data_IF_484711369141
#
_entry.id   IF_484711369141
#
_cell.length_a   1.000
_cell.length_b   1.000
_cell.length_c   1.000
_cell.angle_alpha   90.00
_cell.angle_beta   90.00
_cell.angle_gamma   90.00
#
_symmetry.space_group_name_H-M   'P 1'
#
loop_
_entity.id
_entity.type
_entity.pdbx_description
1 polymer ?
#
# COMPACT_ATOMS: atom_id res chain seq x y z
N UNK A 1 3.78 5.55 -8.75
CA UNK A 1 4.60 4.78 -7.61
C UNK A 1 6.01 4.79 -8.14
N UNK A 2 6.34 5.58 -9.05
CA UNK A 2 8.52 5.70 -9.00
C UNK A 2 8.84 6.06 -7.79
N UNK A 3 8.35 6.31 -7.13
CA UNK A 3 8.87 6.86 -5.63
C UNK A 3 9.28 5.50 -4.83
N UNK A 4 8.06 4.91 -4.57
CA UNK A 4 8.29 3.18 -4.00
C UNK A 4 9.19 2.59 -4.71
N UNK A 5 8.94 2.17 -5.99
CA UNK A 5 9.84 1.60 -7.12
C UNK A 5 11.70 1.82 -6.82
N UNK A 6 11.77 2.65 -6.77
CA UNK A 6 13.35 3.78 -6.66
C UNK A 6 13.71 3.20 -5.11
N UNK A 7 12.97 2.87 -4.32
CA UNK A 7 12.84 2.73 -2.34
C UNK A 7 13.38 1.19 -2.48
N UNK A 8 13.00 0.39 -3.58
CA UNK A 8 12.48 -1.52 -2.55
C UNK A 8 14.00 -1.83 -2.43
N UNK A 9 15.02 -1.71 -2.92
CA UNK A 9 16.27 -1.60 -2.18
C UNK A 9 16.27 -1.30 -1.36
N UNK A 10 15.85 -0.55 -0.13
CA UNK A 10 16.52 -0.21 1.15
C UNK A 10 15.44 -0.86 1.83
N UNK A 11 14.09 -1.24 1.53
CA UNK A 11 12.98 -1.96 2.13
C UNK A 11 13.47 -3.40 1.93
N UNK A 12 14.22 -3.78 1.48
CA UNK A 12 14.90 -5.15 0.99
C UNK A 12 15.96 -5.65 1.79
N UNK A 13 17.00 -4.19 2.18
CA UNK A 13 18.02 -4.27 2.94
C UNK A 13 17.94 -3.92 4.44
N UNK A 14 16.60 -3.92 4.77
CA UNK A 14 16.17 -3.52 6.01
C UNK A 14 15.33 -5.12 6.47
N UNK A 15 15.37 -6.07 5.14
CA UNK A 15 14.72 -7.50 5.48
C UNK A 15 12.86 -7.17 5.68
N UNK A 16 12.46 -6.14 4.93
CA UNK A 16 11.08 -5.54 4.56
C UNK A 16 10.66 -5.72 3.31
N UNK A 17 9.38 -6.29 3.01
CA UNK A 17 8.94 -6.32 1.23
C UNK A 17 7.79 -5.72 1.71
N UNK A 18 7.65 -4.83 0.44
CA UNK A 18 6.88 -3.88 0.07
C UNK A 18 6.00 -4.37 -0.87
N UNK A 19 4.58 -4.16 -0.72
CA UNK A 19 3.15 -4.97 -1.56
C UNK A 19 2.33 -3.97 -1.29
N UNK A 20 2.11 -3.20 -3.06
CA UNK A 20 0.95 -1.98 -3.08
C UNK A 20 -0.20 -2.93 -3.40
N UNK A 21 -1.20 -2.76 -2.52
CA UNK A 21 -2.69 -3.02 -2.66
C UNK A 21 -3.62 -1.84 -3.24
N UNK A 22 -4.65 -2.50 -3.94
CA UNK A 22 -5.98 -2.01 -4.71
C UNK A 22 -6.91 -2.74 -4.90
N UNK A 23 -8.35 -2.04 -5.18
CA UNK A 23 -9.24 -2.54 -5.66
C UNK A 23 -9.38 -3.27 -6.93
N UNK A 24 -8.19 -2.93 -7.87
CA UNK A 24 -7.95 -2.89 -9.20
C UNK A 24 -8.00 -4.71 -9.38
N UNK A 25 -8.64 -4.95 -10.47
CA UNK A 25 -8.30 -6.46 -10.79
C UNK A 25 -7.28 -6.77 -11.51
N UNK A 26 -6.76 -8.14 -11.04
CA UNK A 26 -5.68 -8.90 -11.17
C UNK A 26 -4.90 -8.30 -12.63
N UNK A 27 -5.85 -8.89 -13.25
CA UNK A 27 -5.11 -8.39 -15.09
C UNK A 27 -5.22 -6.96 -15.17
N UNK A 28 -5.37 -6.38 -14.42
CA UNK A 28 -5.83 -4.67 -15.08
C UNK A 28 -4.02 -4.29 -14.03
N UNK A 29 -3.70 -4.88 -13.11
CA UNK A 29 -2.74 -4.96 -12.36
C UNK A 29 -1.41 -5.32 -12.97
N UNK A 30 -1.63 -6.65 -13.96
CA UNK A 30 -0.59 -7.09 -14.61
C UNK A 30 -0.38 -5.94 -15.93
N UNK A 31 -1.32 -5.55 -16.52
CA UNK A 31 -1.65 -4.97 -17.65
C UNK A 31 -0.91 -3.52 -17.16
N UNK A 32 -0.56 -3.31 -15.97
CA UNK A 32 -0.13 -1.62 -15.41
C UNK A 32 1.08 -1.66 -15.21
N UNK A 33 1.74 -3.08 -15.01
CA UNK A 33 3.29 -3.39 -14.49
C UNK A 33 3.77 -3.53 -15.72
N UNK A 34 3.34 -4.38 -16.76
CA UNK A 34 3.83 -4.17 -18.05
C UNK A 34 4.29 -2.79 -18.55
N UNK A 35 3.30 -1.99 -18.60
CA UNK A 35 3.10 -0.80 -18.95
C UNK A 35 4.13 0.04 -18.11
N UNK A 36 4.49 0.10 -16.96
CA UNK A 36 5.67 0.67 -16.12
C UNK A 36 6.71 -0.14 -16.35
N UNK A 37 6.70 -1.17 -16.54
CA UNK A 37 8.14 -1.67 -16.16
C UNK A 37 8.55 -1.82 -15.20
N UNK A 38 7.51 -1.91 -13.90
CA UNK A 38 7.90 -1.89 -12.54
C UNK A 38 7.67 -3.89 -12.42
N UNK A 39 8.76 -4.04 -11.04
CA UNK A 39 9.17 -5.30 -10.12
C UNK A 39 8.15 -5.14 -9.18
N UNK A 40 7.40 -4.33 -8.75
CA UNK A 40 6.42 -4.39 -7.46
C UNK A 40 5.85 -5.03 -7.48
N UNK A 41 5.45 -6.09 -6.36
CA UNK A 41 4.33 -6.75 -6.15
C UNK A 41 3.48 -6.05 -5.80
N UNK A 42 2.28 -6.65 -6.65
CA UNK A 42 0.50 -5.71 -6.65
C UNK A 42 0.03 -6.91 -6.01
N UNK A 43 -0.90 -6.63 -5.08
CA UNK A 43 -1.98 -7.68 -5.14
C UNK A 43 -3.55 -6.91 -4.81
N UNK A 44 -4.42 -7.70 -5.35
CA UNK A 44 -5.86 -7.09 -5.83
C UNK A 44 -6.51 -7.81 -4.57
N UNK A 45 -7.34 -6.80 -4.22
CA UNK A 45 -8.29 -6.69 -2.82
C UNK A 45 -9.71 -6.32 -4.21
N UNK A 46 -9.66 -7.30 -5.09
CA UNK A 46 -11.12 -7.02 -6.03
C UNK A 46 -12.44 -7.22 -5.45
N UNK A 47 -12.76 -8.15 -4.37
CA UNK A 47 -13.35 -8.71 -3.70
C UNK A 47 -13.50 -7.87 -2.61
N UNK A 48 -12.75 -6.49 -2.59
CA UNK A 48 -13.39 -6.06 -1.09
C UNK A 48 -13.38 -6.36 0.00
N UNK A 49 -12.55 -7.32 0.65
CA UNK A 49 -12.47 -8.13 1.63
C UNK A 49 -11.35 -7.54 2.87
N UNK A 50 -10.02 -7.18 2.40
CA UNK A 50 -8.94 -6.77 2.92
C UNK A 50 -9.32 -5.01 3.59
N UNK A 51 -9.55 -3.96 2.48
CA UNK A 51 -9.52 -2.71 3.00
C UNK A 51 -10.72 -2.68 3.62
N UNK A 52 -11.52 -2.82 3.61
CA UNK A 52 -12.83 -2.77 4.39
C UNK A 52 -12.18 -3.20 6.23
N UNK A 53 -12.01 -4.75 6.21
CA UNK A 53 -11.51 -4.61 7.38
C UNK A 53 -10.16 -3.97 8.15
N UNK A 54 -9.55 -3.52 7.22
CA UNK A 54 -8.64 -2.58 7.75
C UNK A 54 -8.72 -0.91 7.54
N UNK A 55 -10.18 -0.68 7.70
CA UNK A 55 -10.72 0.99 7.76
C UNK A 55 -9.93 1.69 6.49
N UNK A 56 -8.98 1.07 4.97
CA UNK A 56 -8.55 1.39 4.19
C UNK A 56 -9.29 1.67 2.96
N UNK A 57 -10.93 1.68 2.93
CA UNK A 57 -11.96 1.97 2.07
C UNK A 57 -12.59 3.01 2.29
N UNK A 58 -12.76 4.02 0.95
CA UNK A 58 -13.47 5.12 1.32
C UNK A 58 -14.97 4.40 1.47
N UNK A 59 -16.04 4.73 2.23
CA UNK A 59 -17.74 4.37 2.24
C UNK A 59 -18.54 5.40 2.38
N UNK A 60 -17.72 6.75 2.32
CA UNK A 60 -18.82 7.84 2.25
C UNK A 60 -19.35 7.61 0.41
N UNK A 61 -20.94 7.61 0.67
CA UNK A 61 -21.56 7.12 -1.02
C UNK A 61 -20.91 8.65 -1.43
N UNK A 62 -20.98 10.07 -0.95
CA UNK A 62 -20.95 11.23 -1.76
C UNK A 62 -19.62 11.53 -1.63
N UNK A 63 -18.72 10.59 -2.02
CA UNK A 63 -17.16 10.93 -2.48
C UNK A 63 -17.12 10.29 -3.45
N UNK A 64 -16.75 11.03 -4.47
CA UNK A 64 -16.01 10.74 -6.25
C UNK A 64 -15.13 9.59 -5.88
N UNK A 65 -14.55 8.87 -4.83
CA UNK A 65 -13.99 7.63 -4.71
C UNK A 65 -14.34 6.87 -3.85
N UNK A 66 -16.04 7.12 -3.95
CA UNK A 66 -16.53 5.70 -3.16
C UNK A 66 -16.38 3.95 -3.53
N UNK A 67 -15.89 3.50 -2.47
CA UNK A 67 -15.01 2.24 -2.52
C UNK A 67 -14.13 1.69 -3.13
N UNK A 68 -13.13 3.29 -3.25
CA UNK A 68 -11.71 3.05 -3.51
C UNK A 68 -11.13 2.76 -2.65
N UNK A 69 -10.00 2.41 -2.21
CA UNK A 69 -8.71 2.16 -1.18
C UNK A 69 -8.09 3.69 -0.92
N UNK A 70 -8.04 3.97 0.41
CA UNK A 70 -7.83 5.46 0.44
C UNK A 70 -6.19 5.25 0.62
N UNK A 71 -5.20 6.38 0.26
CA UNK A 71 -4.11 6.24 0.06
C UNK A 71 -3.16 6.09 1.77
N UNK A 72 -2.95 5.00 2.14
CA UNK A 72 -2.77 4.41 3.34
C UNK A 72 -1.39 3.73 2.91
N UNK A 73 -0.51 3.47 4.55
CA UNK A 73 0.27 2.02 4.99
C UNK A 73 0.45 1.68 5.96
N UNK A 74 0.31 0.32 5.76
CA UNK A 74 0.74 -0.67 7.05
C UNK A 74 1.89 -1.23 7.38
N UNK A 75 2.65 -1.47 8.57
CA UNK A 75 3.75 -2.21 8.68
C UNK A 75 3.56 -3.57 8.93
N UNK A 76 3.11 -4.71 8.88
CA UNK A 76 2.96 -5.70 9.36
C UNK A 76 4.43 -6.66 9.77
N UNK A 77 4.19 -7.35 11.16
CA UNK A 77 5.31 -8.03 11.61
C UNK A 77 5.44 -9.31 11.10
N UNK A 78 6.45 -10.76 11.07
CA UNK A 78 6.59 -11.69 10.71
C UNK A 78 5.14 -12.62 10.94
N UNK A 79 4.87 -12.10 12.21
CA UNK A 79 3.79 -13.09 12.99
C UNK A 79 2.32 -12.78 12.12
N UNK A 80 1.93 -11.45 11.62
CA UNK A 80 0.70 -10.98 10.71
C UNK A 80 0.50 -10.22 12.06
N UNK A 81 0.85 -9.61 12.88
CA UNK A 81 0.69 -8.06 13.29
C UNK A 81 0.65 -7.24 12.93
N UNK A 82 -0.61 -6.52 12.80
CA UNK A 82 -0.38 -4.95 12.28
C UNK A 82 0.64 -4.14 13.56
N UNK A 83 1.76 -3.50 12.98
CA UNK A 83 2.36 -2.60 14.11
C UNK A 83 2.16 -1.42 13.86
N UNK A 84 1.74 -0.55 12.69
CA UNK A 84 1.67 0.76 12.68
C UNK A 84 0.72 0.64 11.43
N UNK A 85 -0.40 1.94 11.65
CA UNK A 85 -1.45 2.05 10.53
C UNK A 85 -1.18 3.56 10.14
N UNK A 86 -1.29 3.78 9.07
CA UNK A 86 -1.79 5.08 8.43
C UNK A 86 -2.67 5.40 7.70
N UNK A 87 -3.75 5.61 7.93
CA UNK A 87 -4.63 6.06 6.76
C UNK A 87 -4.19 7.57 6.70
N UNK A 88 -4.27 8.20 5.00
CA UNK A 88 -3.83 9.53 4.86
C UNK A 88 -5.40 10.64 4.73
N UNK A 89 -5.84 11.29 4.97
CA UNK A 89 -7.20 12.14 5.40
C UNK A 89 -7.23 12.63 3.87
N UNK A 90 -6.21 12.93 3.13
CA UNK A 90 -6.61 13.79 1.53
C UNK A 90 -6.00 12.72 0.53
N UNK A 91 -6.74 11.60 -0.17
CA UNK A 91 -6.42 10.89 -1.03
C UNK A 91 -5.38 11.28 -2.08
N UNK A 92 -4.98 12.58 -2.47
CA UNK A 92 -3.96 13.03 -3.40
C UNK A 92 -2.57 13.52 -2.72
N UNK A 93 -2.30 13.15 -1.00
CA UNK A 93 -1.37 13.18 -0.68
C UNK A 93 0.11 11.65 -1.20
N UNK A 94 1.10 12.43 -1.11
CA UNK A 94 1.34 11.11 -1.29
C UNK A 94 2.50 10.35 -0.38
N UNK A 95 2.50 8.93 -0.67
CA UNK A 95 3.23 8.32 0.47
C UNK A 95 5.06 8.92 0.64
N UNK A 96 5.45 9.21 1.43
CA UNK A 96 7.31 9.28 1.41
C UNK A 96 7.71 7.81 1.92
N UNK A 97 8.78 7.31 0.62
CA UNK A 97 9.31 6.25 1.14
C UNK A 97 10.10 6.20 2.39
N UNK A 98 10.83 7.08 2.50
CA UNK A 98 11.71 7.83 3.75
C UNK A 98 11.40 8.30 5.32
N UNK A 99 10.04 8.55 4.79
CA UNK A 99 8.99 8.63 6.41
C UNK A 99 9.02 7.08 6.71
N UNK A 100 8.10 6.47 5.64
CA UNK A 100 7.90 4.70 5.77
C UNK A 100 9.24 4.11 6.78
N UNK A 101 10.51 4.05 5.98
CA UNK A 101 11.60 3.34 6.37
C UNK A 101 11.81 3.67 7.86
N UNK A 102 11.49 5.23 7.90
CA UNK A 102 11.46 5.27 9.69
C UNK A 102 10.64 4.08 10.45
N UNK A 103 9.74 4.35 10.18
CA UNK A 103 8.69 3.79 11.12
C UNK A 103 8.73 2.36 11.08
N UNK A 104 9.07 2.20 9.79
CA UNK A 104 10.02 0.52 9.63
C UNK A 104 10.73 0.27 11.12
N UNK A 105 11.83 0.81 11.03
CA UNK A 105 13.19 0.80 11.91
C UNK A 105 12.64 0.79 12.86
N UNK A 106 11.13 1.98 13.09
CA UNK A 106 10.93 2.11 14.94
C UNK A 106 10.26 0.67 15.57
N UNK A 107 9.21 0.17 14.33
CA UNK A 107 8.60 -1.09 14.40
C UNK A 107 9.68 -2.19 14.88
N UNK A 108 10.17 -2.29 14.07
CA UNK A 108 11.29 -3.46 14.46
C UNK A 108 11.76 -3.74 15.97
N UNK A 109 11.14 -3.21 17.02
CA UNK A 109 11.36 -3.32 18.35
C UNK A 109 10.58 -4.42 18.69
#
# INVERSE_FOLDING_TARGET
MAGFEAALPQFEAAGVQVLGVSTDHYLALAGWLKAQSSKQLLLSDFRRQMLPAYGAMETNEASPIYRYAKRAYFIIDKTGTVKFVKVLDNPLDLLNPDDVLKEVKASAS
#
